data_IF_495327936085
#
_entry.id   IF_495327936085
#
_cell.length_a   1.000
_cell.length_b   1.000
_cell.length_c   1.000
_cell.angle_alpha   90.00
_cell.angle_beta   90.00
_cell.angle_gamma   90.00
#
_symmetry.space_group_name_H-M   'P 1'
#
loop_
_entity.id
_entity.type
_entity.pdbx_description
1 polymer ?
#
# COMPACT_ATOMS: atom_id res chain seq x y z
N UNK A 1 6.14 -13.45 -18.42
CA UNK A 1 7.53 -12.70 -17.47
C UNK A 1 8.22 -12.74 -18.08
N UNK A 2 9.50 -11.62 -17.93
CA UNK A 2 10.81 -11.66 -18.79
C UNK A 2 11.72 -12.70 -18.08
N UNK A 3 12.56 -12.98 -19.16
CA UNK A 3 13.46 -14.29 -18.99
C UNK A 3 15.01 -13.23 -18.09
N UNK A 4 14.99 -11.91 -18.17
CA UNK A 4 15.82 -11.02 -17.32
C UNK A 4 16.27 -11.06 -15.85
N UNK A 5 16.83 -11.80 -15.22
CA UNK A 5 17.19 -11.06 -14.06
C UNK A 5 17.13 -10.04 -13.69
N UNK A 6 15.69 -9.51 -13.32
CA UNK A 6 15.09 -8.04 -12.66
C UNK A 6 15.47 -8.10 -11.16
N UNK A 7 16.02 -9.12 -10.41
CA UNK A 7 15.61 -9.60 -9.05
C UNK A 7 14.47 -9.50 -8.85
N UNK A 8 13.91 -8.82 -7.28
CA UNK A 8 12.76 -9.50 -6.85
C UNK A 8 11.67 -8.55 -6.99
N UNK A 9 11.36 -8.07 -7.80
CA UNK A 9 10.00 -6.81 -7.60
C UNK A 9 9.30 -6.68 -6.78
N UNK A 10 8.11 -6.21 -5.98
CA UNK A 10 6.96 -6.47 -6.13
C UNK A 10 6.13 -5.26 -5.95
N UNK A 11 4.83 -4.77 -6.36
CA UNK A 11 3.96 -4.39 -5.92
C UNK A 11 3.14 -3.82 -5.15
N UNK A 12 3.06 -2.32 -4.55
CA UNK A 12 2.04 -2.42 -3.38
C UNK A 12 1.98 -1.10 -3.59
N UNK A 13 1.08 -0.59 -2.18
CA UNK A 13 0.77 0.55 -1.55
C UNK A 13 1.03 0.79 -0.51
N UNK A 14 1.09 1.79 0.35
CA UNK A 14 0.98 2.01 1.92
C UNK A 14 0.57 3.31 2.43
N UNK A 15 0.34 3.22 3.78
CA UNK A 15 -0.20 4.67 4.28
C UNK A 15 1.06 5.77 4.14
N UNK A 16 1.37 6.86 3.76
CA UNK A 16 1.90 7.65 4.37
C UNK A 16 1.81 8.43 5.06
N UNK A 17 2.86 8.75 6.14
CA UNK A 17 2.51 9.80 7.60
C UNK A 17 3.43 10.95 6.97
N UNK A 18 2.81 11.95 7.19
CA UNK A 18 3.87 13.20 7.05
C UNK A 18 3.71 13.86 7.90
N UNK A 19 4.51 15.16 8.21
CA UNK A 19 4.52 16.04 9.45
C UNK A 19 4.12 17.42 8.35
N UNK A 20 2.68 17.95 8.64
CA UNK A 20 2.20 19.11 8.26
C UNK A 20 2.56 20.54 8.88
N UNK A 21 3.50 20.51 9.98
CA UNK A 21 4.51 21.39 10.57
C UNK A 21 5.49 21.05 11.05
N UNK A 22 6.32 21.91 11.23
CA UNK A 22 7.89 21.76 12.36
C UNK A 22 7.51 21.89 13.50
N UNK A 23 6.69 21.29 14.30
CA UNK A 23 6.91 21.26 15.51
C UNK A 23 7.14 20.60 16.11
N UNK A 24 8.31 20.48 17.63
CA UNK A 24 8.92 19.67 18.49
C UNK A 24 8.48 18.41 18.77
N UNK A 25 7.12 18.42 18.45
CA UNK A 25 6.17 16.95 19.66
C UNK A 25 5.92 16.59 17.84
N UNK A 26 5.40 17.04 17.08
CA UNK A 26 5.33 16.54 15.65
C UNK A 26 6.68 15.23 15.23
N UNK A 27 7.54 15.96 15.28
CA UNK A 27 8.70 15.28 14.99
C UNK A 27 9.40 14.19 15.80
N UNK A 28 9.26 14.29 16.88
CA UNK A 28 9.55 13.33 18.04
C UNK A 28 8.41 12.35 17.72
N UNK A 29 7.20 12.40 17.42
CA UNK A 29 5.89 11.12 17.16
C UNK A 29 6.71 10.67 15.56
N UNK A 30 6.95 11.26 14.72
CA UNK A 30 7.57 10.58 13.54
C UNK A 30 8.70 10.17 13.97
N UNK A 31 9.38 10.75 14.44
CA UNK A 31 10.77 9.57 15.13
C UNK A 31 10.67 8.29 15.93
N UNK A 32 9.29 8.48 16.64
CA UNK A 32 9.24 7.42 17.76
C UNK A 32 8.52 6.16 16.37
N UNK A 33 7.79 6.56 15.48
CA UNK A 33 7.50 5.98 14.26
C UNK A 33 8.30 5.15 13.51
N UNK A 34 9.55 5.82 13.34
CA UNK A 34 10.45 5.16 12.39
C UNK A 34 11.26 3.98 13.26
N UNK A 35 10.87 4.01 14.98
CA UNK A 35 11.34 2.22 15.31
C UNK A 35 11.09 1.13 15.17
N UNK A 36 11.58 0.49 15.39
CA UNK A 36 11.10 -1.10 14.89
C UNK A 36 10.05 -1.22 16.19
N UNK A 37 9.88 -0.43 17.16
CA UNK A 37 8.90 -1.65 18.53
C UNK A 37 7.11 -0.89 18.32
N UNK A 38 6.85 0.38 17.65
CA UNK A 38 5.63 0.55 17.03
C UNK A 38 4.88 -0.26 16.14
N UNK A 39 6.22 -0.35 15.17
CA UNK A 39 5.77 -1.74 13.88
C UNK A 39 5.25 -3.04 14.58
N UNK A 40 6.03 -3.60 15.53
CA UNK A 40 6.42 -5.00 15.92
C UNK A 40 4.85 -4.81 17.07
N UNK A 41 4.40 -4.28 17.67
CA UNK A 41 2.95 -3.93 18.24
C UNK A 41 2.07 -4.00 17.33
N UNK A 42 2.03 -3.37 16.17
CA UNK A 42 0.92 -3.44 14.91
C UNK A 42 1.02 -4.57 14.08
N UNK A 43 2.57 -5.43 14.01
CA UNK A 43 2.23 -6.69 13.29
C UNK A 43 2.11 -7.67 14.01
N UNK A 44 2.00 -7.85 15.45
CA UNK A 44 1.29 -8.52 16.31
C UNK A 44 -0.19 -7.98 16.42
N UNK A 45 -0.96 -7.06 16.09
CA UNK A 45 -2.29 -6.86 15.86
C UNK A 45 -2.93 -7.63 14.66
N UNK A 46 -1.71 -7.81 13.84
CA UNK A 46 -2.09 -8.28 12.54
C UNK A 46 -2.79 -6.92 11.19
N UNK A 47 -2.81 -7.75 10.03
CA UNK A 47 -3.68 -6.36 9.04
C UNK A 47 -2.25 -5.57 8.65
N UNK A 48 -1.19 -5.89 9.22
CA UNK A 48 -0.19 -4.76 8.96
C UNK A 48 0.85 -5.50 8.47
N UNK A 49 1.87 -4.61 7.36
CA UNK A 49 3.11 -4.95 7.08
C UNK A 49 3.87 -4.00 7.19
N UNK A 50 4.96 -3.71 7.44
CA UNK A 50 6.20 -3.18 7.91
C UNK A 50 7.19 -3.14 6.27
N UNK A 51 7.73 -1.64 6.16
CA UNK A 51 8.69 -1.49 4.80
C UNK A 51 10.17 -1.82 6.41
N UNK A 52 9.99 -1.32 7.57
CA UNK A 52 11.31 -1.34 8.35
C UNK A 52 12.09 -2.96 8.89
N UNK A 53 13.30 -2.56 8.15
CA UNK A 53 14.15 -4.12 8.04
C UNK A 53 14.21 -4.68 9.44
N UNK A 54 14.86 -3.64 10.22
CA UNK A 54 14.94 -4.00 11.59
C UNK A 54 13.98 -4.38 12.75
N UNK A 55 12.83 -5.25 12.23
CA UNK A 55 11.78 -5.46 13.47
C UNK A 55 12.43 -6.93 13.74
N UNK A 56 11.73 -7.12 14.67
CA UNK A 56 11.26 -9.25 14.42
C UNK A 56 10.30 -9.81 13.68
N UNK A 57 10.86 -10.94 12.92
CA UNK A 57 9.77 -11.21 11.82
C UNK A 57 8.10 -11.94 12.69
N UNK A 58 9.48 -12.72 13.53
CA UNK A 58 8.23 -13.69 14.65
C UNK A 58 7.11 -12.99 15.33
N UNK A 59 6.99 -11.45 15.42
CA UNK A 59 5.90 -10.65 15.70
C UNK A 59 5.08 -10.43 14.84
N UNK A 60 5.09 -10.97 13.78
CA UNK A 60 3.60 -11.01 13.06
C UNK A 60 2.58 -11.81 13.41
N UNK A 61 1.82 -11.71 13.35
CA UNK A 61 -0.03 -13.04 13.84
C UNK A 61 0.07 -14.02 13.32
N UNK A 62 0.20 -14.07 12.05
CA UNK A 62 0.63 -15.42 11.50
C UNK A 62 1.59 -15.44 10.22
N UNK A 63 1.79 -16.60 9.91
CA UNK A 63 2.75 -17.06 9.24
C UNK A 63 2.82 -16.63 8.03
N UNK A 64 1.45 -16.12 7.17
CA UNK A 64 1.02 -15.56 6.07
C UNK A 64 1.87 -14.23 6.10
N UNK A 65 1.47 -14.05 6.96
CA UNK A 65 1.49 -11.97 7.15
C UNK A 65 3.54 -11.86 7.82
N UNK A 66 4.03 -13.00 8.44
CA UNK A 66 5.27 -12.89 7.94
C UNK A 66 6.11 -13.44 6.66
N UNK A 67 5.75 -13.89 5.93
CA UNK A 67 6.05 -14.39 4.26
C UNK A 67 6.13 -13.35 4.10
N UNK A 68 4.72 -12.49 4.24
CA UNK A 68 4.51 -11.60 3.20
C UNK A 68 5.64 -10.27 3.81
N UNK A 69 5.75 -10.07 4.87
CA UNK A 69 6.69 -9.23 5.40
C UNK A 69 8.15 -9.29 4.76
N UNK A 70 8.55 -10.68 4.80
CA UNK A 70 9.97 -11.00 4.22
C UNK A 70 10.03 -11.02 2.53
N UNK A 71 8.69 -11.19 2.06
CA UNK A 71 8.92 -10.64 0.66
C UNK A 71 8.85 -9.36 0.50
N UNK A 72 7.81 -8.43 1.04
CA UNK A 72 8.31 -6.89 0.87
C UNK A 72 9.59 -6.47 1.22
N UNK A 73 10.54 -6.66 2.69
CA UNK A 73 11.67 -6.33 3.30
C UNK A 73 12.74 -7.03 2.01
N UNK A 74 12.83 -8.17 1.69
CA UNK A 74 13.62 -8.48 0.72
C UNK A 74 13.78 -7.91 -0.57
N UNK A 75 12.36 -7.33 -1.13
CA UNK A 75 12.67 -6.74 -2.45
C UNK A 75 13.76 -6.10 -2.35
N UNK A 76 13.92 -6.02 -4.11
CA UNK A 76 15.00 -4.90 -4.65
C UNK A 76 14.32 -3.88 -5.62
N UNK A 77 13.15 -3.66 -5.59
CA UNK A 77 12.25 -2.85 -6.14
C UNK A 77 10.90 -2.68 -5.70
N UNK A 78 10.56 -1.51 -5.22
CA UNK A 78 8.96 -1.66 -5.00
C UNK A 78 8.78 -0.33 -6.14
N UNK A 79 7.47 -0.63 -6.64
CA UNK A 79 6.21 -0.38 -7.49
C UNK A 79 5.08 0.01 -7.09
N UNK A 80 4.93 1.55 -6.78
CA UNK A 80 3.79 2.06 -5.99
C UNK A 80 2.86 1.51 -6.93
N UNK A 81 1.30 1.04 -6.14
CA UNK A 81 0.61 1.16 -7.03
C UNK A 81 0.16 2.48 -7.88
N UNK A 82 -0.52 1.87 -9.30
CA UNK A 82 -1.22 2.57 -10.18
C UNK A 82 -2.64 3.38 -10.05
N UNK A 83 -3.05 2.85 -8.97
CA UNK A 83 -4.11 3.51 -8.38
C UNK A 83 -4.55 4.61 -7.66
N UNK A 84 -2.95 4.38 -7.01
CA UNK A 84 -2.73 5.27 -6.02
C UNK A 84 -1.77 6.60 -6.89
N UNK A 85 -1.31 6.52 -8.25
CA UNK A 85 -0.86 7.27 -7.97
C UNK A 85 -1.83 8.01 -9.67
N UNK A 86 -2.87 7.25 -9.75
CA UNK A 86 -3.84 8.18 -10.29
C UNK A 86 -4.61 9.87 -9.83
N UNK A 87 -5.11 10.77 -10.54
CA UNK A 87 -5.32 11.47 -9.82
C UNK A 87 -6.94 11.12 -9.28
N UNK A 88 -7.08 12.12 -8.15
CA UNK A 88 -7.97 11.74 -6.67
C UNK A 88 -9.25 10.78 -7.26
N UNK A 89 -9.97 12.11 -8.08
CA UNK A 89 -11.02 11.47 -8.90
C UNK A 89 -10.95 10.16 -9.72
N UNK A 90 -9.97 9.95 -10.04
CA UNK A 90 -9.78 8.26 -10.54
C UNK A 90 -9.96 7.31 -9.61
N UNK A 91 -8.02 7.57 -8.79
CA UNK A 91 -7.92 6.46 -8.43
C UNK A 91 -8.66 6.07 -6.98
N UNK A 92 -8.82 7.50 -6.25
CA UNK A 92 -9.57 6.83 -5.43
C UNK A 92 -11.22 7.38 -5.35
N UNK A 93 -11.61 7.83 -6.10
CA UNK A 93 -12.83 8.32 -6.54
C UNK A 93 -13.65 6.68 -7.63
N UNK A 94 -13.38 6.94 -9.06
CA UNK A 94 -14.70 6.14 -10.21
C UNK A 94 -13.88 4.97 -10.18
N UNK A 95 -12.29 4.38 -9.87
CA UNK A 95 -11.59 2.95 -9.83
C UNK A 95 -12.32 2.51 -8.38
N UNK A 96 -12.13 2.94 -7.31
CA UNK A 96 -12.07 2.02 -5.98
C UNK A 96 -13.68 1.78 -5.68
N UNK A 97 -14.86 3.20 -6.26
CA UNK A 97 -15.79 2.61 -6.49
C UNK A 97 -16.32 1.55 -6.97
N UNK A 98 -15.94 1.95 -8.72
CA UNK A 98 -16.00 0.78 -9.37
C UNK A 98 -15.76 -0.89 -9.26
N UNK A 99 -14.45 -0.84 -7.90
CA UNK A 99 -13.93 -2.03 -7.77
C UNK A 99 -14.99 -2.54 -7.15
N UNK A 100 -15.55 -1.94 -5.80
CA UNK A 100 -16.53 -2.36 -4.96
C UNK A 100 -18.08 -2.50 -5.59
N UNK A 101 -18.43 -1.82 -6.86
CA UNK A 101 -19.34 -2.15 -7.47
C UNK A 101 -19.24 -3.33 -7.97
N UNK A 102 -18.29 -4.34 -8.54
CA UNK A 102 -17.90 -5.02 -9.05
C UNK A 102 -18.06 -6.42 -8.18
N UNK A 103 -17.35 -6.38 -7.20
CA UNK A 103 -17.82 -7.00 -5.88
C UNK A 103 -18.97 -6.89 -5.58
N UNK A 104 -19.82 -6.02 -5.75
CA UNK A 104 -21.52 -6.87 -5.27
C UNK A 104 -22.65 -6.81 -6.75
N UNK A 105 -21.86 -6.85 -8.02
CA UNK A 105 -22.49 -7.81 -8.82
C UNK A 105 -22.17 -6.94 -10.15
N UNK A 106 -21.77 -6.05 -10.16
CA UNK A 106 -21.70 -5.11 -11.79
C UNK A 106 -20.48 -5.55 -12.75
N UNK A 107 -21.05 -6.11 -13.78
CA UNK A 107 -20.15 -6.32 -14.79
C UNK A 107 -19.28 -5.94 -15.31
N UNK A 108 -18.05 -6.38 -15.01
CA UNK A 108 -16.31 -5.87 -15.52
C UNK A 108 -16.43 -4.65 -17.00
N UNK A 109 -17.30 -4.96 -17.72
CA UNK A 109 -17.70 -4.14 -18.66
C UNK A 109 -18.40 -2.45 -18.08
N UNK A 110 -19.57 -2.94 -17.71
CA UNK A 110 -19.98 -1.20 -17.07
C UNK A 110 -18.90 -0.56 -16.00
N UNK A 111 -18.57 -1.04 -14.84
CA UNK A 111 -17.21 -0.73 -14.16
C UNK A 111 -16.17 -0.06 -15.26
N UNK A 112 -15.59 -0.90 -15.96
CA UNK A 112 -14.68 -0.28 -16.84
C UNK A 112 -15.03 1.19 -17.56
N UNK A 113 -15.97 1.32 -18.16
CA UNK A 113 -17.06 1.93 -19.15
C UNK A 113 -17.03 3.35 -17.96
N UNK A 114 -17.57 2.85 -17.27
CA UNK A 114 -17.49 4.23 -16.02
C UNK A 114 -16.17 4.62 -15.51
N UNK A 115 -15.06 3.94 -14.64
CA UNK A 115 -14.23 4.32 -15.05
C UNK A 115 -13.31 5.46 -16.46
N UNK A 116 -13.49 4.83 -17.83
CA UNK A 116 -13.51 5.32 -18.79
C UNK A 116 -13.75 6.42 -18.75
N UNK A 117 -15.21 6.86 -18.61
CA UNK A 117 -15.99 8.16 -18.47
C UNK A 117 -15.54 9.25 -17.40
N UNK A 118 -14.84 8.61 -16.18
CA UNK A 118 -14.60 9.69 -15.73
C UNK A 118 -13.41 10.04 -16.22
N UNK A 119 -11.94 9.17 -16.41
CA UNK A 119 -10.49 9.93 -17.06
C UNK A 119 -11.58 10.79 -18.45
N UNK A 120 -12.38 10.35 -18.92
CA UNK A 120 -12.55 11.69 -20.49
C UNK A 120 -13.16 12.73 -19.77
N UNK A 121 -13.85 12.88 -18.51
CA UNK A 121 -14.30 14.31 -18.03
C UNK A 121 -13.21 15.20 -17.47
N UNK A 122 -11.80 14.75 -16.82
CA UNK A 122 -11.46 15.31 -16.51
C UNK A 122 -9.29 16.07 -17.34
N UNK A 123 -10.11 15.00 -18.95
CA UNK A 123 -9.07 15.60 -20.08
C UNK A 123 -9.59 17.38 -20.06
#
# INVERSE_FOLDING_TARGET
>A
FSTKDLGTPVLGAGTLVGATNNNPATLEFIRFLMHPEPHEYWMAKGGFLTPHKGVDGSKYASDTFRKLGEILTGATTFRFDASDLMPGAIGAGSFWTGMVDYTNGKSAKEVADGIQASWDAIK
#
